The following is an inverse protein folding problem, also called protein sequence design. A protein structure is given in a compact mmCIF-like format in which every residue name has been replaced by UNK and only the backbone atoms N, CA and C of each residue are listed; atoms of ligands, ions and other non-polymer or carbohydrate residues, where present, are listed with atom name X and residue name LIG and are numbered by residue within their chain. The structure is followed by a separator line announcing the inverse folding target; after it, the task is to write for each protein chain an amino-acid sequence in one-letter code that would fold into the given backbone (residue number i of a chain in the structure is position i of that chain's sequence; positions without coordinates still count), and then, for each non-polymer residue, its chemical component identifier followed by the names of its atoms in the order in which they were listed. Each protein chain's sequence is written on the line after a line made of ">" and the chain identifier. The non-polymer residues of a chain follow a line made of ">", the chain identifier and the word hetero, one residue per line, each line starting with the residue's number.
data_IF_728223704585
#
_entry.id   IF_728223704585
#
_cell.length_a   1.000
_cell.length_b   1.000
_cell.length_c   1.000
_cell.angle_alpha   90.00
_cell.angle_beta   90.00
_cell.angle_gamma   90.00
#
_symmetry.space_group_name_H-M   'P 1'
#
loop_
_entity.id
_entity.type
_entity.pdbx_description
1 polymer ?
#
# COMPACT_ATOMS: atom_id res chain seq x y z
N UNK A 1 -20.51 7.57 0.92
CA UNK A 1 -19.95 6.36 1.48
C UNK A 1 -19.83 5.60 0.48
N UNK A 2 -18.27 5.14 0.88
CA UNK A 2 -18.00 3.42 0.06
C UNK A 2 -18.51 2.62 0.76
N UNK A 3 -19.18 1.30 -0.21
CA UNK A 3 -19.94 0.32 0.58
C UNK A 3 -18.89 -0.71 1.37
N UNK A 4 -17.74 -0.67 1.07
CA UNK A 4 -16.84 -1.17 1.95
C UNK A 4 -16.38 -0.58 3.14
N UNK A 5 -16.58 0.74 3.13
CA UNK A 5 -16.21 1.26 4.31
C UNK A 5 -17.54 1.32 5.37
N UNK A 6 -18.82 1.29 5.18
CA UNK A 6 -19.96 0.72 6.30
C UNK A 6 -19.60 -0.75 6.55
N UNK A 7 -19.48 -1.34 5.59
CA UNK A 7 -19.20 -2.43 5.95
C UNK A 7 -17.96 -2.85 7.02
N UNK A 8 -17.35 -2.28 7.19
CA UNK A 8 -16.00 -2.60 8.09
C UNK A 8 -16.56 -1.44 9.82
N UNK A 9 -17.47 -0.51 9.29
CA UNK A 9 -17.85 0.28 10.50
C UNK A 9 -19.02 -0.50 11.11
N UNK A 10 -19.61 -1.47 10.25
CA UNK A 10 -20.90 -2.21 10.74
C UNK A 10 -20.28 -3.17 12.00
N UNK A 11 -18.94 -3.68 10.89
CA UNK A 11 -18.14 -4.11 12.32
C UNK A 11 -17.29 -4.20 13.42
N UNK A 12 -18.02 -3.31 13.72
CA UNK A 12 -16.77 -2.37 14.24
C UNK A 12 -15.32 -1.87 14.16
N UNK A 13 -14.90 -1.87 13.17
CA UNK A 13 -13.62 -1.78 12.25
C UNK A 13 -13.53 -0.38 11.83
N UNK A 14 -12.25 0.11 12.00
CA UNK A 14 -12.24 1.06 11.08
C UNK A 14 -10.96 1.43 10.67
N UNK A 15 -10.42 1.62 9.45
CA UNK A 15 -9.44 2.08 8.61
C UNK A 15 -8.07 3.15 9.42
N UNK A 16 -7.31 2.58 9.83
CA UNK A 16 -5.90 3.33 10.04
C UNK A 16 -5.12 4.15 9.01
N UNK A 17 -5.90 5.12 8.62
CA UNK A 17 -5.17 5.59 7.79
C UNK A 17 -3.85 6.06 7.92
N UNK A 18 -3.21 6.24 9.07
CA UNK A 18 -1.73 7.04 9.83
C UNK A 18 -0.78 5.59 9.57
N UNK A 19 -1.42 4.34 9.83
CA UNK A 19 -1.05 3.29 9.64
C UNK A 19 -0.70 2.60 8.31
N UNK A 20 -1.65 2.98 7.20
CA UNK A 20 -1.57 2.23 5.95
C UNK A 20 -1.33 3.06 5.08
N UNK A 21 -0.11 2.30 4.09
CA UNK A 21 0.30 2.57 3.17
C UNK A 21 -0.02 2.18 1.86
N UNK A 22 -0.24 2.69 0.44
CA UNK A 22 -0.32 2.76 -0.64
C UNK A 22 0.84 2.35 -1.99
N UNK A 23 0.71 1.19 -2.74
CA UNK A 23 1.47 1.46 -3.76
C UNK A 23 0.77 0.96 -5.15
N UNK A 24 0.67 1.62 -6.45
CA UNK A 24 -0.20 1.19 -7.46
C UNK A 24 1.19 1.01 -8.45
N UNK A 25 0.65 -0.38 -8.31
CA UNK A 25 1.56 -1.13 -9.36
C UNK A 25 1.23 -0.88 -10.95
N UNK A 26 2.29 -0.74 -11.59
CA UNK A 26 2.08 -0.49 -13.05
C UNK A 26 1.16 0.63 -13.23
N UNK A 27 1.38 1.24 -12.68
CA UNK A 27 0.71 2.77 -12.44
C UNK A 27 1.00 3.81 -13.22
N UNK A 28 0.87 4.93 -13.85
CA UNK A 28 1.69 6.09 -14.25
C UNK A 28 0.93 7.18 -13.17
N UNK A 29 -0.27 6.79 -12.73
CA UNK A 29 -0.34 8.03 -11.37
C UNK A 29 0.46 7.95 -10.33
N UNK A 30 0.83 8.84 -9.87
CA UNK A 30 1.97 9.08 -9.02
C UNK A 30 1.32 10.20 -7.71
N UNK A 31 -0.23 9.99 -7.51
CA UNK A 31 -1.16 10.86 -6.90
C UNK A 31 -0.99 9.66 -5.61
N UNK A 32 -1.47 10.36 -4.73
CA UNK A 32 -1.94 10.26 -3.20
C UNK A 32 -3.40 9.81 -3.11
N UNK A 33 -3.86 8.79 -2.48
CA UNK A 33 -4.74 7.82 -2.28
C UNK A 33 -6.10 8.46 -1.61
N UNK A 34 -7.04 9.29 -2.06
CA UNK A 34 -8.23 10.33 -1.05
C UNK A 34 -8.99 8.96 -0.63
N UNK A 35 -9.68 9.36 0.53
CA UNK A 35 -10.33 8.01 1.07
C UNK A 35 -11.24 8.80 1.76
N UNK A 36 -12.49 9.71 1.86
CA UNK A 36 -13.00 10.58 2.11
C UNK A 36 -12.31 11.79 2.39
N UNK A 37 -11.81 12.14 3.89
CA UNK A 37 -11.47 13.98 4.19
C UNK A 37 -9.60 13.38 3.99
N UNK A 38 -9.17 11.71 4.23
CA UNK A 38 -8.36 11.65 4.87
C UNK A 38 -7.39 11.23 3.13
N UNK A 39 -6.27 11.41 3.66
CA UNK A 39 -5.24 11.52 2.18
C UNK A 39 -4.22 10.29 2.78
N UNK A 40 -3.95 9.20 1.91
CA UNK A 40 -3.37 7.90 2.22
C UNK A 40 -1.94 8.43 0.86
N UNK A 41 -1.01 8.35 1.51
CA UNK A 41 0.40 8.95 0.66
C UNK A 41 0.55 7.26 0.05
N UNK A 42 1.01 7.57 -1.23
CA UNK A 42 2.02 6.58 -2.26
C UNK A 42 3.30 6.21 -1.87
N UNK A 43 3.35 4.79 -1.90
CA UNK A 43 4.93 4.58 -1.53
C UNK A 43 5.63 3.75 -2.86
N UNK A 44 7.09 3.71 -3.35
CA UNK A 44 7.28 3.18 -4.27
C UNK A 44 7.83 1.43 -3.56
N UNK A 45 7.82 1.62 -2.42
CA UNK A 45 8.44 0.46 -1.95
C UNK A 45 7.34 -0.29 -0.69
N UNK A 46 6.84 -1.79 -1.12
CA UNK A 46 5.61 -2.08 0.31
C UNK A 46 6.29 -3.62 0.45
N UNK A 47 6.25 -3.56 1.79
CA UNK A 47 6.12 -5.09 1.98
C UNK A 47 4.78 -5.61 1.98
N UNK A 48 4.97 -6.96 1.23
CA UNK A 48 3.71 -7.59 1.14
C UNK A 48 4.38 -9.38 1.33
N UNK A 49 3.68 -10.12 2.54
CA UNK A 49 3.46 -10.93 2.36
C UNK A 49 5.36 -11.28 3.18
N UNK A 50 6.04 -10.65 3.66
CA UNK A 50 7.49 -10.44 3.71
C UNK A 50 8.71 -10.44 2.47
N UNK A 51 7.97 -10.12 1.24
CA UNK A 51 8.64 -9.53 0.35
C UNK A 51 8.83 -8.17 0.38
N UNK A 52 9.88 -7.30 -0.07
CA UNK A 52 9.22 -6.00 -0.96
C UNK A 52 9.05 -6.14 -2.16
N UNK A 53 8.00 -5.19 -2.73
CA UNK A 53 7.31 -5.42 -4.09
C UNK A 53 7.39 -3.44 -4.00
N UNK A 54 8.18 -3.32 -5.65
CA UNK A 54 8.04 -2.08 -6.09
C UNK A 54 6.98 -1.48 -6.61
N UNK A 55 7.01 -0.07 -7.06
CA UNK A 55 5.79 0.35 -7.71
C UNK A 55 5.66 -0.29 -9.15
N UNK A 56 6.75 -0.92 -9.68
CA UNK A 56 6.32 -1.87 -10.93
C UNK A 56 5.95 -2.79 -10.63
N UNK A 57 5.60 -3.75 -9.69
CA UNK A 57 4.90 -4.64 -8.66
C UNK A 57 6.27 -6.22 -9.14
N UNK A 58 7.39 -5.28 -9.41
CA UNK A 58 8.60 -6.17 -8.97
C UNK A 58 9.30 -6.88 -7.98
N UNK A 59 10.08 -7.67 -7.86
CA UNK A 59 10.39 -7.88 -6.23
C UNK A 59 12.23 -8.18 -6.64
N UNK A 60 12.53 -7.58 -7.66
CA UNK A 60 13.92 -7.43 -8.41
C UNK A 60 14.83 -6.71 -7.17
N UNK A 61 14.37 -5.69 -6.58
CA UNK A 61 15.11 -4.93 -5.26
C UNK A 61 15.11 -6.02 -4.05
N UNK A 62 13.77 -6.73 -3.51
CA UNK A 62 13.81 -7.33 -2.53
C UNK A 62 15.01 -8.42 -2.69
N UNK A 63 15.46 -9.61 -4.16
CA UNK A 63 15.96 -10.31 -4.25
C UNK A 63 17.98 -9.54 -4.02
N UNK A 64 17.64 -8.44 -5.01
CA UNK A 64 18.97 -7.78 -4.67
C UNK A 64 19.54 -7.56 -3.40
N UNK A 65 18.51 -7.37 -2.40
CA UNK A 65 18.84 -7.25 -0.94
C UNK A 65 19.25 -7.92 -0.17
N UNK A 66 18.31 -8.98 -0.61
CA UNK A 66 18.99 -10.33 0.30
C UNK A 66 20.11 -11.08 -0.35
N UNK A 67 20.39 -11.48 -1.41
CA UNK A 67 21.88 -11.46 -1.85
C UNK A 67 22.41 -10.72 -1.23
N UNK A 68 23.01 -9.15 -1.47
CA UNK A 68 23.74 -8.41 -0.88
C UNK A 68 23.71 -8.63 0.75
N UNK A 69 23.02 -9.05 1.59
CA UNK A 69 22.72 -9.22 3.12
C UNK A 69 23.79 -10.37 3.53
N UNK A 70 23.86 -11.24 2.59
CA UNK A 70 24.69 -12.78 3.21
C UNK A 70 26.27 -12.58 2.57
#
# INVERSE_FOLDING_TARGET
>A
MHAWRKALENGGLKLNVAKTEYVACNSTDLTSLRIGDDTIERTDNFRYLGSVLDASGDIDLDIKARISAA
#
